data_IF_770459802413
#
_entry.id   IF_770459802413
#
_cell.length_a   1.000
_cell.length_b   1.000
_cell.length_c   1.000
_cell.angle_alpha   90.00
_cell.angle_beta   90.00
_cell.angle_gamma   90.00
#
_symmetry.space_group_name_H-M   'P 1'
#
loop_
_entity.id
_entity.type
_entity.pdbx_description
1 polymer ?
#
# COMPACT_ATOMS: atom_id res chain seq x y z
N UNK A 1 -55.76 56.11 16.82
CA UNK A 1 -54.77 55.44 17.96
C UNK A 1 -53.35 55.48 17.79
N UNK A 2 -52.10 56.08 17.27
CA UNK A 2 -51.01 54.69 17.19
C UNK A 2 -50.14 54.86 18.26
N UNK A 3 -49.71 53.85 18.45
CA UNK A 3 -48.80 53.79 19.46
C UNK A 3 -47.44 53.36 18.64
N UNK A 4 -46.30 54.19 18.79
CA UNK A 4 -44.94 53.52 17.79
C UNK A 4 -44.16 53.09 19.33
N UNK A 5 -43.69 52.14 19.06
CA UNK A 5 -42.92 51.62 19.85
C UNK A 5 -41.40 51.80 19.94
N UNK A 6 -41.01 52.70 20.62
CA UNK A 6 -39.03 53.46 20.50
C UNK A 6 -38.53 52.45 20.97
N UNK A 7 -37.87 52.18 20.02
CA UNK A 7 -36.39 51.29 20.03
C UNK A 7 -35.17 51.71 20.95
N UNK A 8 -34.53 52.00 22.07
CA UNK A 8 -33.30 52.35 22.39
C UNK A 8 -32.13 52.47 21.40
N UNK A 9 -31.76 53.01 20.74
CA UNK A 9 -30.49 52.63 20.25
C UNK A 9 -29.13 53.47 21.22
N UNK A 10 -28.48 52.26 22.18
CA UNK A 10 -27.67 52.54 23.00
C UNK A 10 -26.61 52.22 22.11
N UNK A 11 -25.79 53.22 21.27
CA UNK A 11 -24.37 53.14 20.82
C UNK A 11 -23.67 52.50 21.70
N UNK A 12 -22.52 51.71 21.49
CA UNK A 12 -21.40 51.04 22.00
C UNK A 12 -20.25 52.49 22.60
N UNK A 13 -19.76 52.09 23.98
CA UNK A 13 -18.89 53.54 24.21
C UNK A 13 -17.38 52.80 23.66
N UNK A 14 -16.89 53.95 23.64
CA UNK A 14 -15.12 53.60 23.15
C UNK A 14 -14.68 53.05 24.30
N UNK A 15 -15.11 52.66 25.79
CA UNK A 15 -14.28 52.04 26.60
C UNK A 15 -14.86 50.58 26.24
N UNK A 16 -16.36 50.36 25.73
CA UNK A 16 -16.51 49.12 25.42
C UNK A 16 -15.91 48.50 23.98
N UNK A 17 -15.05 48.76 23.46
CA UNK A 17 -14.58 48.85 22.34
C UNK A 17 -13.34 48.46 22.08
N UNK A 18 -12.37 49.63 23.19
CA UNK A 18 -11.12 49.67 23.35
C UNK A 18 -11.23 48.29 23.90
N UNK A 19 -11.99 47.77 25.04
CA UNK A 19 -11.90 46.20 26.05
C UNK A 19 -12.26 45.01 25.41
N UNK A 20 -12.95 45.04 24.06
CA UNK A 20 -13.27 44.06 23.09
C UNK A 20 -11.70 44.07 22.18
N UNK A 21 -11.00 45.01 22.17
CA UNK A 21 -9.53 44.74 20.87
C UNK A 21 -8.67 43.71 22.39
N UNK A 22 -8.92 44.46 23.32
CA UNK A 22 -7.79 43.65 24.54
C UNK A 22 -8.23 42.33 24.37
N UNK A 23 -9.64 42.24 24.28
CA UNK A 23 -10.02 40.82 24.96
C UNK A 23 -9.52 40.13 23.28
N UNK A 24 -10.02 40.61 22.51
CA UNK A 24 -9.63 39.94 21.21
C UNK A 24 -8.01 39.64 20.87
N UNK A 25 -6.99 40.71 21.28
CA UNK A 25 -5.98 39.97 21.44
C UNK A 25 -5.08 39.31 22.36
N UNK A 26 -5.72 39.49 23.74
CA UNK A 26 -5.36 38.59 24.37
C UNK A 26 -5.88 37.29 24.17
N UNK A 27 -6.74 36.84 23.69
CA UNK A 27 -6.96 35.62 22.64
C UNK A 27 -6.89 35.35 21.81
N UNK A 28 -6.09 36.15 20.60
CA UNK A 28 -5.27 35.82 19.81
C UNK A 28 -3.70 35.47 20.16
N UNK A 29 -2.96 35.73 21.08
CA UNK A 29 -1.75 35.87 21.44
C UNK A 29 -2.03 34.31 22.66
N UNK A 30 -3.19 33.70 23.18
CA UNK A 30 -3.34 32.82 23.52
C UNK A 30 -3.76 31.58 22.77
N UNK A 31 -4.15 31.53 21.36
CA UNK A 31 -4.50 30.54 20.86
C UNK A 31 -2.86 30.37 20.04
N UNK A 32 -2.39 31.39 19.33
CA UNK A 32 -0.60 31.10 18.86
C UNK A 32 -0.04 30.64 20.11
N UNK A 33 -0.05 31.01 21.16
CA UNK A 33 0.95 30.32 22.39
C UNK A 33 0.24 28.54 21.86
N UNK A 34 -0.62 28.13 21.79
CA UNK A 34 -1.52 26.81 22.36
C UNK A 34 -1.02 26.02 20.81
N UNK A 35 -0.65 26.98 19.49
CA UNK A 35 -0.41 26.32 18.00
C UNK A 35 0.63 26.33 18.04
N UNK A 36 1.85 26.91 18.77
CA UNK A 36 3.46 26.97 19.02
C UNK A 36 3.52 25.74 19.71
N UNK A 37 2.45 26.01 20.45
CA UNK A 37 3.07 24.41 21.92
C UNK A 37 2.65 23.39 20.70
N UNK A 38 1.04 22.92 20.36
CA UNK A 38 0.96 21.66 19.89
C UNK A 38 1.63 21.27 18.70
N UNK A 39 2.33 22.30 17.86
CA UNK A 39 3.58 22.28 17.08
C UNK A 39 4.66 21.44 17.22
N UNK A 40 5.26 22.53 18.19
CA UNK A 40 6.20 21.54 19.14
C UNK A 40 5.88 20.19 19.43
N UNK A 41 5.01 19.75 20.24
CA UNK A 41 4.65 18.53 20.44
C UNK A 41 4.99 17.64 19.52
N UNK A 42 3.97 17.53 18.68
CA UNK A 42 4.36 16.91 17.17
C UNK A 42 5.20 16.91 16.48
N UNK A 43 6.17 18.22 16.12
CA UNK A 43 7.88 17.70 15.84
C UNK A 43 8.26 16.55 17.03
N UNK A 44 8.22 17.11 18.13
CA UNK A 44 8.73 16.02 19.27
C UNK A 44 8.29 14.84 19.20
N UNK A 45 7.29 14.04 18.86
CA UNK A 45 6.52 13.25 18.42
C UNK A 45 7.26 12.45 17.36
N UNK A 46 6.94 13.35 16.75
CA UNK A 46 7.91 12.40 14.89
C UNK A 46 9.55 12.50 15.13
N UNK A 47 10.51 13.37 15.39
CA UNK A 47 11.66 12.96 16.09
C UNK A 47 11.54 11.82 17.16
N UNK A 48 10.32 11.47 17.66
CA UNK A 48 11.37 10.24 18.63
C UNK A 48 10.89 8.79 17.58
N UNK A 49 9.72 8.73 17.14
CA UNK A 49 9.47 8.19 15.68
C UNK A 49 9.87 7.98 14.81
N UNK A 50 11.10 8.76 14.62
CA UNK A 50 12.14 8.70 13.28
C UNK A 50 13.24 8.43 14.41
N UNK A 51 13.88 8.25 15.58
CA UNK A 51 14.79 7.38 16.44
C UNK A 51 14.60 6.41 16.53
N UNK A 52 13.29 6.03 16.75
CA UNK A 52 13.08 4.88 17.51
C UNK A 52 13.03 3.70 16.06
N UNK A 53 12.28 4.81 14.71
CA UNK A 53 12.75 3.87 13.83
C UNK A 53 14.11 3.50 13.34
N UNK A 54 15.12 4.32 13.27
CA UNK A 54 16.31 4.24 12.59
C UNK A 54 17.34 3.71 13.82
N UNK A 55 17.00 3.53 15.01
CA UNK A 55 17.19 2.74 16.19
C UNK A 55 17.43 0.98 15.56
N UNK A 56 16.01 0.73 15.53
CA UNK A 56 15.68 -0.06 14.83
C UNK A 56 16.16 -0.81 13.75
N UNK A 57 16.27 0.19 12.55
CA UNK A 57 17.29 -0.29 11.53
C UNK A 57 18.64 -0.61 11.64
N UNK A 58 19.05 0.71 12.22
CA UNK A 58 20.30 0.04 12.49
C UNK A 58 20.81 -1.72 13.11
N UNK A 59 20.10 -2.15 14.09
CA UNK A 59 20.07 -3.48 14.78
C UNK A 59 19.53 -4.68 13.54
N UNK A 60 18.66 -3.99 12.75
CA UNK A 60 18.48 -4.90 11.66
C UNK A 60 19.21 -4.92 10.98
N UNK A 61 20.04 -4.21 10.28
CA UNK A 61 20.94 -3.68 9.37
C UNK A 61 21.79 -4.30 9.50
N UNK A 62 22.11 -4.71 11.38
CA UNK A 62 23.12 -5.49 11.66
C UNK A 62 23.10 -6.59 11.44
N UNK A 63 21.83 -7.37 11.70
CA UNK A 63 21.99 -9.03 11.29
C UNK A 63 22.80 -9.24 9.47
N UNK A 64 21.96 -8.30 8.84
CA UNK A 64 22.81 -8.37 7.27
C UNK A 64 24.61 -8.16 7.28
N UNK A 65 24.93 -7.79 8.26
CA UNK A 65 26.37 -7.78 8.58
C UNK A 65 27.19 -9.09 8.65
N UNK A 66 28.05 -9.33 8.20
CA UNK A 66 28.75 -10.82 7.97
C UNK A 66 28.99 -11.14 9.48
N UNK A 67 28.95 -11.72 10.54
CA UNK A 67 29.17 -12.11 11.88
C UNK A 67 30.58 -12.12 12.34
N UNK A 68 31.89 -12.15 11.35
CA UNK A 68 33.16 -11.54 11.52
C UNK A 68 33.47 -10.32 11.69
N UNK A 69 32.70 -9.68 10.81
CA UNK A 69 32.47 -8.14 10.68
C UNK A 69 31.57 -7.03 11.62
N UNK A 70 30.69 -8.12 12.27
CA UNK A 70 30.07 -7.55 13.44
C UNK A 70 31.75 -7.09 14.60
N UNK A 71 32.45 -6.41 13.86
CA UNK A 71 33.41 -5.86 15.65
C UNK A 71 33.64 -4.19 15.74
N UNK A 72 33.72 -3.86 16.46
CA UNK A 72 33.28 -2.49 17.17
C UNK A 72 34.26 -1.72 15.94
N UNK A 73 35.30 -1.83 15.57
CA UNK A 73 36.08 -1.17 14.48
C UNK A 73 35.10 -1.29 12.86
N UNK A 74 34.24 -2.04 12.94
CA UNK A 74 33.83 -2.10 11.60
C UNK A 74 32.73 -2.27 11.28
N UNK A 75 31.43 -2.07 12.41
CA UNK A 75 30.08 -2.57 12.20
C UNK A 75 29.85 -1.00 11.56
N UNK A 76 30.28 -0.01 12.37
CA UNK A 76 30.20 1.00 11.78
C UNK A 76 29.67 1.58 10.03
N UNK A 77 31.23 1.03 9.60
CA UNK A 77 31.34 1.10 8.45
C UNK A 77 30.73 0.03 7.39
N UNK A 78 30.17 -0.95 8.00
CA UNK A 78 29.29 -2.03 7.12
C UNK A 78 27.98 -1.35 7.19
N UNK A 79 27.43 -0.89 8.42
CA UNK A 79 26.08 -0.21 8.23
C UNK A 79 25.76 0.85 7.29
N UNK A 80 26.75 1.48 7.71
CA UNK A 80 26.93 2.77 6.48
C UNK A 80 26.82 2.70 5.32
N UNK A 81 27.49 1.31 4.49
CA UNK A 81 27.61 1.03 3.28
C UNK A 81 26.04 0.32 3.09
N UNK A 82 24.74 0.07 4.08
CA UNK A 82 23.87 -0.07 3.74
C UNK A 82 23.06 1.51 3.56
N UNK A 83 21.85 0.73 2.16
CA UNK A 83 21.11 2.30 1.81
C UNK A 83 20.29 2.96 2.97
N UNK A 84 20.24 3.68 3.03
CA UNK A 84 19.18 4.32 4.31
C UNK A 84 19.93 4.89 5.28
N UNK A 85 21.10 4.00 5.80
CA UNK A 85 22.35 4.66 7.02
C UNK A 85 23.62 4.51 6.12
N UNK A 86 23.24 5.40 5.23
CA UNK A 86 24.57 6.23 4.91
C UNK A 86 25.26 7.69 5.98
N UNK A 87 26.06 8.10 6.22
CA UNK A 87 26.20 9.53 7.15
C UNK A 87 25.93 10.05 5.90
N UNK A 88 24.69 11.35 6.52
CA UNK A 88 24.25 11.96 5.87
C UNK A 88 25.26 13.44 6.01
N UNK A 89 25.61 13.73 6.88
CA UNK A 89 26.39 14.66 7.32
C UNK A 89 28.15 14.29 8.14
N UNK A 90 28.68 13.82 6.86
CA UNK A 90 30.77 13.32 6.58
C UNK A 90 31.03 14.11 7.39
N UNK A 91 30.88 15.73 7.23
CA UNK A 91 31.63 16.86 7.49
C UNK A 91 31.61 16.75 9.35
N UNK A 92 30.80 16.34 10.19
CA UNK A 92 30.31 16.11 11.69
C UNK A 92 30.96 15.02 11.99
N UNK A 93 31.19 15.25 13.27
CA UNK A 93 32.30 14.47 13.79
C UNK A 93 30.83 12.76 14.70
N UNK A 94 31.30 11.83 13.98
CA UNK A 94 30.71 10.62 14.28
C UNK A 94 29.60 10.48 13.23
N UNK A 95 28.80 9.44 13.64
CA UNK A 95 27.66 8.75 12.25
C UNK A 95 26.51 9.10 12.45
N UNK A 96 26.50 10.65 11.30
CA UNK A 96 25.29 10.98 11.41
C UNK A 96 24.13 10.79 10.44
N UNK A 97 22.85 10.70 11.15
CA UNK A 97 21.70 10.54 9.41
C UNK A 97 20.68 11.79 9.90
N UNK A 98 19.87 12.37 8.93
CA UNK A 98 19.17 12.87 8.76
C UNK A 98 17.65 12.43 8.52
N UNK A 99 16.89 12.95 9.46
CA UNK A 99 15.50 12.55 8.96
C UNK A 99 14.73 13.28 9.46
N UNK A 100 13.69 13.84 7.92
CA UNK A 100 13.02 14.69 8.33
C UNK A 100 12.82 16.12 8.94
N UNK A 101 14.38 16.72 8.45
CA UNK A 101 14.88 17.83 9.08
C UNK A 101 15.16 17.62 10.22
N UNK A 102 15.25 16.92 11.14
CA UNK A 102 16.19 16.19 12.21
C UNK A 102 17.19 15.57 12.06
N UNK A 103 18.69 16.09 12.70
CA UNK A 103 20.07 15.05 13.11
C UNK A 103 19.68 14.46 14.06
N UNK A 104 20.29 13.15 13.94
CA UNK A 104 20.74 11.95 14.35
C UNK A 104 21.92 11.63 15.10
N UNK A 105 22.67 11.46 16.21
CA UNK A 105 23.80 11.00 16.18
C UNK A 105 23.76 9.33 16.51
N UNK A 106 24.31 8.45 15.78
CA UNK A 106 23.84 7.06 15.46
C UNK A 106 25.43 6.00 16.42
N UNK A 107 25.12 5.74 17.51
CA UNK A 107 26.29 5.12 18.30
C UNK A 107 25.92 3.74 17.84
N UNK A 108 27.09 2.75 17.38
CA UNK A 108 26.87 1.29 17.62
C UNK A 108 28.10 0.58 18.13
N UNK A 109 27.66 -0.44 19.20
CA UNK A 109 28.31 -0.96 20.01
C UNK A 109 28.27 -2.76 19.98
N UNK A 110 29.36 -2.99 19.73
CA UNK A 110 29.25 -4.96 19.50
C UNK A 110 29.99 -5.25 20.73
N UNK A 111 29.74 -6.35 21.17
CA UNK A 111 30.70 -7.30 22.13
C UNK A 111 30.48 -8.95 21.52
N UNK A 112 31.31 -9.88 22.26
CA UNK A 112 30.88 -11.15 22.05
C UNK A 112 30.04 -11.53 23.14
N UNK A 113 29.49 -12.46 23.23
CA UNK A 113 29.07 -13.14 24.49
C UNK A 113 29.19 -14.70 24.13
N UNK A 114 29.21 -15.61 25.23
CA UNK A 114 29.59 -16.96 25.09
C UNK A 114 28.35 -17.66 25.84
N UNK A 115 28.09 -18.99 25.56
CA UNK A 115 26.94 -20.14 26.16
C UNK A 115 27.54 -20.50 27.08
N UNK A 116 26.73 -20.26 28.34
CA UNK A 116 27.38 -21.27 29.87
C UNK A 116 26.90 -22.10 30.01
N UNK A 117 26.36 -22.64 28.89
CA UNK A 117 25.81 -24.30 28.11
C UNK A 117 27.08 -25.24 28.00
N UNK A 118 27.94 -24.50 27.15
CA UNK A 118 29.11 -25.82 26.79
C UNK A 118 30.17 -25.26 27.39
N UNK A 119 30.89 -23.84 28.13
CA UNK A 119 31.45 -23.38 29.13
C UNK A 119 31.52 -22.07 29.12
N UNK A 120 32.30 -21.27 29.75
CA UNK A 120 32.62 -19.93 29.11
C UNK A 120 34.91 -20.45 29.21
N UNK A 121 35.00 -20.03 28.28
CA UNK A 121 36.12 -19.37 27.27
C UNK A 121 36.76 -17.90 27.44
N UNK A 122 37.83 -17.90 26.44
CA UNK A 122 38.51 -16.03 26.82
C UNK A 122 38.02 -15.94 25.40
N UNK A 123 37.30 -14.51 25.98
CA UNK A 123 36.82 -13.94 24.22
C UNK A 123 37.01 -12.53 24.26
N UNK A 124 36.52 -11.72 23.10
CA UNK A 124 36.67 -10.12 23.48
C UNK A 124 34.94 -9.49 24.20
N UNK A 125 35.55 -9.72 25.56
CA UNK A 125 34.40 -9.10 26.62
C UNK A 125 33.98 -7.97 26.67
N UNK A 126 33.29 -6.84 26.66
CA UNK A 126 32.82 -5.88 27.01
C UNK A 126 32.65 -5.47 28.76
N UNK A 127 33.14 -4.50 29.33
CA UNK A 127 32.12 -3.94 29.90
C UNK A 127 30.54 -4.02 30.48
N UNK A 128 29.84 -3.77 29.00
CA UNK A 128 28.83 -4.42 28.45
C UNK A 128 28.28 -5.10 28.44
N UNK A 129 28.55 -6.60 28.41
CA UNK A 129 28.77 -7.84 27.92
C UNK A 129 29.86 -8.45 28.62
N UNK A 130 29.97 -8.57 29.78
CA UNK A 130 30.63 -9.27 30.50
C UNK A 130 30.29 -10.38 31.38
N UNK A 131 30.88 -11.93 30.64
CA UNK A 131 30.38 -13.02 30.91
C UNK A 131 31.18 -13.47 32.40
N UNK A 132 30.44 -14.53 33.01
CA UNK A 132 31.02 -15.01 34.17
C UNK A 132 32.41 -15.75 34.07
N UNK A 133 33.39 -15.51 35.07
CA UNK A 133 34.81 -16.29 35.12
C UNK A 133 34.64 -17.65 34.27
N UNK A 134 35.72 -17.66 33.56
CA UNK A 134 36.05 -18.87 32.92
C UNK A 134 35.66 -20.27 33.58
N UNK A 135 35.23 -21.32 32.77
CA UNK A 135 34.82 -22.56 33.47
C UNK A 135 35.74 -23.66 33.17
N UNK A 136 36.28 -24.41 34.27
CA UNK A 136 36.81 -25.71 33.78
C UNK A 136 36.28 -26.74 33.27
N UNK A 137 36.25 -27.38 31.90
CA UNK A 137 37.03 -26.96 30.93
C UNK A 137 36.92 -25.48 30.23
N UNK A 138 37.14 -25.21 29.88
CA UNK A 138 36.79 -23.98 29.65
C UNK A 138 36.08 -24.36 27.88
N UNK A 139 35.18 -23.31 27.41
CA UNK A 139 34.82 -23.70 25.92
C UNK A 139 36.32 -23.28 24.74
N UNK A 140 36.13 -23.72 23.87
CA UNK A 140 36.83 -23.50 22.97
C UNK A 140 36.34 -22.87 21.85
N UNK A 141 35.07 -22.63 21.75
CA UNK A 141 35.02 -21.44 20.69
C UNK A 141 33.88 -19.82 21.64
N UNK A 142 34.49 -19.43 22.21
CA UNK A 142 33.36 -18.49 23.47
C UNK A 142 33.14 -17.14 22.68
N UNK A 143 33.22 -17.34 21.29
CA UNK A 143 32.37 -16.22 20.91
C UNK A 143 30.73 -16.80 19.66
N UNK A 144 30.12 -17.59 20.53
CA UNK A 144 28.77 -17.80 20.22
C UNK A 144 28.30 -16.83 19.49
N UNK A 145 27.95 -15.68 20.51
CA UNK A 145 26.72 -14.73 19.93
C UNK A 145 28.13 -13.11 20.14
N UNK A 146 27.02 -12.45 19.21
CA UNK A 146 27.26 -10.84 19.45
C UNK A 146 25.96 -10.28 19.55
N UNK A 147 26.05 -8.95 20.53
CA UNK A 147 25.56 -8.48 21.33
C UNK A 147 25.67 -7.08 20.51
N UNK A 148 24.58 -6.62 19.48
CA UNK A 148 25.13 -5.37 19.18
C UNK A 148 24.14 -4.13 19.70
N UNK A 149 24.16 -3.34 19.70
CA UNK A 149 23.89 -1.89 20.38
C UNK A 149 23.74 -0.90 19.64
N UNK A 150 22.71 -0.22 19.34
CA UNK A 150 22.07 1.01 18.30
C UNK A 150 21.93 2.11 19.66
N UNK A 151 22.47 2.87 19.86
CA UNK A 151 22.46 4.38 20.89
C UNK A 151 21.65 5.40 19.60
N UNK A 152 20.78 5.99 19.29
CA UNK A 152 20.54 7.08 18.73
C UNK A 152 20.13 8.24 19.41
N UNK A 153 20.90 9.46 19.20
CA UNK A 153 20.81 10.89 20.18
C UNK A 153 20.11 11.69 19.22
N UNK A 154 19.38 12.58 19.51
CA UNK A 154 19.20 14.29 18.62
C UNK A 154 18.50 15.11 20.12
N UNK A 155 19.13 16.22 19.61
CA UNK A 155 18.75 17.47 20.42
C UNK A 155 17.17 17.94 20.06
N UNK A 156 16.29 18.13 20.27
CA UNK A 156 14.91 18.83 19.91
C UNK A 156 15.11 20.69 20.11
N UNK A 157 14.68 21.79 19.36
CA UNK A 157 15.28 22.63 19.64
C UNK A 157 14.61 23.00 21.11
N UNK A 158 15.33 23.72 21.89
CA UNK A 158 15.33 24.56 23.05
C UNK A 158 14.72 23.31 24.14
N UNK A 159 15.67 22.06 24.01
CA UNK A 159 15.02 20.97 24.85
C UNK A 159 16.56 20.24 25.31
N UNK A 160 16.86 19.35 26.23
CA UNK A 160 17.90 18.73 26.08
C UNK A 160 17.98 17.70 25.40
N UNK A 161 19.09 17.05 25.45
CA UNK A 161 19.09 16.04 24.19
C UNK A 161 18.30 14.39 24.80
N UNK A 162 18.02 13.69 23.57
CA UNK A 162 16.99 12.59 24.04
C UNK A 162 17.34 11.56 23.13
N UNK A 163 17.64 10.29 23.87
CA UNK A 163 17.93 9.28 23.35
C UNK A 163 17.34 8.04 23.10
N UNK A 164 17.22 6.82 21.92
CA UNK A 164 16.89 5.63 22.21
C UNK A 164 17.43 4.70 21.90
N UNK A 165 17.81 3.62 22.86
CA UNK A 165 18.85 2.62 22.32
C UNK A 165 18.03 1.53 22.38
N UNK A 166 18.33 0.40 21.17
CA UNK A 166 17.71 -0.78 21.17
C UNK A 166 19.31 -1.52 21.05
N UNK A 167 18.86 -3.12 21.20
CA UNK A 167 19.80 -3.97 21.29
C UNK A 167 19.01 -5.73 20.61
N UNK A 168 20.10 -5.99 19.85
CA UNK A 168 19.55 -7.34 18.98
C UNK A 168 21.14 -8.65 19.87
N UNK A 169 20.82 -9.65 19.71
CA UNK A 169 21.57 -10.24 19.74
C UNK A 169 21.80 -11.27 18.32
N UNK A 170 22.75 -11.61 17.98
CA UNK A 170 23.22 -12.59 16.55
C UNK A 170 23.95 -13.72 17.22
N UNK A 171 23.24 -14.93 16.51
CA UNK A 171 23.97 -16.18 17.04
C UNK A 171 25.52 -16.30 15.73
N UNK A 172 26.35 -17.30 15.98
CA UNK A 172 27.61 -17.44 15.32
C UNK A 172 26.83 -18.68 14.28
N UNK A 173 26.98 -18.50 12.98
CA UNK A 173 27.64 -17.73 12.23
C UNK A 173 26.98 -16.43 11.43
N UNK A 174 25.66 -16.35 11.94
CA UNK A 174 24.73 -15.30 11.52
C UNK A 174 24.27 -15.46 10.46
N UNK A 175 22.87 -14.86 10.28
CA UNK A 175 22.19 -14.90 9.18
C UNK A 175 22.72 -14.41 7.69
N UNK A 176 24.39 -14.12 7.68
CA UNK A 176 24.99 -13.25 6.90
C UNK A 176 26.21 -13.81 6.41
N UNK A 177 26.57 -15.03 6.78
CA UNK A 177 27.83 -15.67 6.48
C UNK A 177 28.16 -16.16 5.58
N UNK A 178 27.40 -16.22 4.32
CA UNK A 178 28.16 -16.37 2.93
C UNK A 178 28.50 -14.84 2.12
N UNK A 179 28.70 -14.79 0.67
CA UNK A 179 29.35 -13.69 0.34
C UNK A 179 28.22 -12.62 -0.16
N UNK A 180 28.75 -11.46 0.05
CA UNK A 180 27.61 -10.82 0.21
C UNK A 180 27.84 -9.72 -0.82
N UNK A 181 26.42 -9.10 -1.82
CA UNK A 181 26.61 -8.60 -2.85
C UNK A 181 26.89 -7.16 -2.65
N UNK A 182 28.11 -6.84 -3.30
CA UNK A 182 28.85 -5.26 -2.99
C UNK A 182 28.08 -4.29 -4.11
N UNK A 183 27.90 -4.55 -5.01
CA UNK A 183 26.91 -4.20 -5.92
C UNK A 183 26.02 -4.39 -6.80
N UNK A 184 25.17 -3.93 -7.09
CA UNK A 184 24.11 -3.71 -8.11
C UNK A 184 23.74 -2.89 -9.02
N UNK A 185 24.00 -3.09 -9.98
CA UNK A 185 23.67 -2.58 -10.80
C UNK A 185 22.58 -2.39 -12.14
N UNK A 186 22.06 -1.52 -12.72
CA UNK A 186 21.10 -2.09 -13.61
C UNK A 186 21.41 -1.23 -15.22
N UNK A 187 21.08 -1.86 -16.44
CA UNK A 187 21.38 -1.09 -17.54
C UNK A 187 19.92 -1.01 -18.07
N UNK A 188 18.99 0.01 -18.79
CA UNK A 188 19.07 0.85 -18.84
C UNK A 188 19.25 1.14 -17.46
N UNK A 189 19.85 2.59 -16.69
CA UNK A 189 20.19 3.06 -15.53
C UNK A 189 19.01 4.03 -15.07
N UNK A 190 18.13 4.70 -16.24
CA UNK A 190 17.19 5.95 -15.80
C UNK A 190 16.29 5.24 -15.02
N UNK A 191 15.25 5.82 -14.38
CA UNK A 191 14.20 5.55 -13.66
C UNK A 191 13.24 7.25 -13.70
N UNK A 192 11.68 6.19 -14.21
CA UNK A 192 11.72 5.16 -14.87
C UNK A 192 12.45 4.80 -16.22
N UNK A 193 12.03 3.24 -16.49
CA UNK A 193 12.95 2.86 -18.37
C UNK A 193 11.37 3.32 -18.63
N UNK A 194 11.71 4.41 -19.60
CA UNK A 194 10.94 5.34 -20.72
C UNK A 194 10.88 4.96 -21.68
N UNK A 195 9.89 4.62 -22.92
CA UNK A 195 10.84 4.26 -24.54
C UNK A 195 9.91 2.49 -24.92
N UNK A 196 9.58 2.40 -25.77
CA UNK A 196 9.49 1.22 -26.39
C UNK A 196 11.18 0.44 -26.81
N UNK A 197 11.97 0.92 -27.05
CA UNK A 197 13.70 0.57 -27.98
C UNK A 197 13.76 -0.26 -26.98
N UNK A 198 14.08 -0.44 -25.41
CA UNK A 198 14.66 -1.52 -24.71
C UNK A 198 13.62 -2.64 -24.58
N UNK A 199 13.88 -3.74 -25.15
CA UNK A 199 13.19 -4.64 -25.09
C UNK A 199 13.30 -5.74 -23.79
N UNK A 200 14.65 -4.91 -22.98
CA UNK A 200 15.60 -5.84 -21.81
C UNK A 200 16.12 -4.43 -21.00
N UNK A 201 15.94 -5.32 -19.33
CA UNK A 201 16.99 -4.76 -18.55
C UNK A 201 17.97 -5.77 -18.01
N UNK A 202 19.26 -5.07 -17.93
CA UNK A 202 20.60 -6.20 -17.37
C UNK A 202 20.54 -5.56 -16.29
N UNK A 203 21.20 -6.40 -15.12
CA UNK A 203 21.72 -6.06 -13.94
C UNK A 203 22.90 -7.21 -14.13
N UNK A 204 24.01 -5.94 -13.21
CA UNK A 204 25.29 -6.68 -13.01
C UNK A 204 25.16 -6.29 -11.58
N UNK A 205 25.71 -7.85 -10.99
CA UNK A 205 26.13 -7.82 -9.60
C UNK A 205 26.96 -8.42 -9.50
N UNK A 206 27.92 -7.74 -8.21
CA UNK A 206 29.71 -8.33 -7.75
C UNK A 206 29.18 -8.50 -6.22
N UNK A 207 29.93 -9.78 -5.90
CA UNK A 207 30.32 -9.96 -4.92
C UNK A 207 31.49 -10.03 -4.13
N UNK A 208 31.46 -9.94 -2.26
CA UNK A 208 32.67 -9.82 -1.96
C UNK A 208 33.73 -10.70 -2.23
N UNK A 209 33.34 -11.87 -2.53
CA UNK A 209 34.37 -13.32 -3.10
C UNK A 209 34.11 -13.92 -3.59
N UNK A 210 34.18 -14.68 -4.19
CA UNK A 210 33.71 -15.55 -5.31
C UNK A 210 32.38 -16.92 -4.60
N UNK A 211 31.31 -16.29 -4.88
CA UNK A 211 29.92 -17.36 -4.27
C UNK A 211 30.38 -18.68 -5.15
N UNK A 212 29.60 -19.50 -4.50
CA UNK A 212 29.08 -20.78 -5.08
C UNK A 212 27.80 -21.22 -5.64
N UNK A 213 26.81 -19.85 -4.96
CA UNK A 213 25.69 -19.82 -5.92
C UNK A 213 25.46 -18.12 -5.92
N UNK A 214 24.49 -17.86 -6.65
CA UNK A 214 24.34 -16.85 -6.92
C UNK A 214 22.50 -16.69 -7.52
N UNK A 215 21.92 -16.46 -6.63
CA UNK A 215 20.26 -16.24 -7.55
C UNK A 215 20.13 -14.83 -7.39
N UNK A 216 19.18 -14.44 -8.65
CA UNK A 216 18.54 -13.28 -9.15
C UNK A 216 17.20 -13.42 -8.68
N UNK A 217 16.04 -13.18 -8.18
CA UNK A 217 15.03 -12.98 -8.23
C UNK A 217 14.31 -11.80 -8.42
N UNK A 218 13.21 -11.31 -9.24
CA UNK A 218 12.16 -10.36 -9.47
C UNK A 218 10.97 -10.47 -8.56
N UNK A 219 10.41 -9.48 -7.60
CA UNK A 219 9.64 -9.61 -6.97
C UNK A 219 9.47 -10.91 -5.84
N UNK A 220 10.60 -11.10 -5.53
CA UNK A 220 10.92 -12.11 -4.32
C UNK A 220 10.74 -13.51 -5.18
N UNK A 221 10.38 -14.37 -6.63
CA UNK A 221 10.60 -15.05 -7.33
C UNK A 221 12.16 -15.47 -7.57
N UNK A 222 12.43 -16.78 -7.14
CA UNK A 222 13.75 -16.68 -8.26
C UNK A 222 13.32 -16.91 -9.56
N UNK A 223 14.31 -16.39 -10.43
CA UNK A 223 14.13 -16.42 -12.10
C UNK A 223 15.14 -17.30 -12.38
N UNK A 224 16.56 -17.12 -11.13
CA UNK A 224 17.80 -17.37 -11.90
C UNK A 224 18.71 -18.26 -11.00
N UNK A 225 19.10 -18.79 -10.87
CA UNK A 225 20.57 -19.68 -10.22
C UNK A 225 21.71 -19.73 -10.85
N UNK A 226 22.79 -19.10 -10.64
CA UNK A 226 24.24 -19.17 -11.45
C UNK A 226 25.49 -19.45 -10.13
N UNK A 227 26.05 -20.49 -10.59
CA UNK A 227 27.51 -20.35 -10.21
C UNK A 227 28.68 -20.17 -10.94
N UNK A 228 28.74 -19.11 -10.36
CA UNK A 228 30.05 -18.17 -10.57
C UNK A 228 31.02 -18.25 -11.21
N UNK A 229 31.60 -18.48 -12.06
CA UNK A 229 33.35 -18.28 -12.38
C UNK A 229 34.25 -17.37 -11.43
N UNK A 230 33.60 -16.40 -11.26
CA UNK A 230 34.24 -14.70 -10.58
C UNK A 230 33.49 -14.52 -9.47
N UNK A 231 33.50 -13.01 -8.59
CA UNK A 231 32.89 -12.26 -8.15
C UNK A 231 32.31 -11.57 -9.05
N UNK A 232 31.52 -11.58 -10.39
CA UNK A 232 30.78 -10.87 -11.33
C UNK A 232 29.46 -12.06 -11.71
N UNK A 233 28.50 -11.55 -11.72
CA UNK A 233 27.67 -12.29 -12.42
C UNK A 233 26.35 -11.21 -12.72
N UNK A 234 26.07 -11.80 -14.19
CA UNK A 234 24.84 -10.83 -15.12
C UNK A 234 23.84 -11.43 -15.42
N UNK A 235 22.54 -10.80 -15.05
CA UNK A 235 21.36 -11.07 -15.77
C UNK A 235 20.53 -10.32 -16.18
N UNK A 236 19.51 -10.95 -17.08
CA UNK A 236 19.46 -10.21 -18.25
C UNK A 236 17.52 -10.51 -18.18
N UNK A 237 16.44 -9.45 -17.92
CA UNK A 237 15.21 -9.19 -17.61
C UNK A 237 14.62 -9.00 -19.15
N UNK A 238 14.12 -10.31 -19.83
CA UNK A 238 13.77 -9.52 -21.02
C UNK A 238 12.15 -9.44 -20.87
N UNK A 239 11.96 -7.85 -21.01
CA UNK A 239 10.76 -6.81 -20.85
C UNK A 239 10.17 -6.84 -22.09
N UNK A 240 9.89 -6.96 -23.15
CA UNK A 240 9.59 -6.72 -24.70
C UNK A 240 10.57 -7.59 -25.77
N UNK A 241 9.76 -9.01 -26.32
CA UNK A 241 9.95 -9.56 -27.50
C UNK A 241 9.53 -9.54 -28.21
N UNK A 242 8.33 -8.91 -28.39
CA UNK A 242 7.21 -9.78 -29.36
C UNK A 242 6.40 -10.82 -29.28
N UNK A 243 6.95 -11.54 -27.84
CA UNK A 243 6.50 -12.76 -27.76
C UNK A 243 6.55 -12.55 -26.32
N UNK A 244 6.94 -11.76 -25.27
CA UNK A 244 7.16 -11.39 -24.03
C UNK A 244 6.17 -9.97 -23.87
N UNK A 245 5.62 -9.46 -22.99
CA UNK A 245 5.24 -8.16 -22.93
C UNK A 245 5.03 -8.34 -21.13
N UNK A 246 6.71 -7.38 -20.50
CA UNK A 246 6.16 -7.07 -19.21
C UNK A 246 5.17 -5.68 -19.39
N UNK A 247 4.00 -5.52 -18.47
CA UNK A 247 3.26 -4.80 -18.07
C UNK A 247 4.13 -3.53 -17.52
N UNK A 248 3.29 -2.14 -17.80
CA UNK A 248 4.14 -1.44 -17.21
C UNK A 248 4.14 -1.09 -15.56
N UNK A 249 4.92 -0.90 -14.94
CA UNK A 249 4.76 -0.99 -13.38
C UNK A 249 5.88 -0.48 -12.72
N UNK A 250 6.02 -1.12 -11.33
CA UNK A 250 6.86 -0.79 -10.41
C UNK A 250 7.58 -2.34 -10.09
N UNK A 251 8.87 -2.68 -9.97
CA UNK A 251 9.20 -4.54 -9.86
C UNK A 251 10.51 -3.81 -8.86
N UNK A 252 10.91 -5.30 -8.56
CA UNK A 252 12.40 -5.46 -7.71
C UNK A 252 13.24 -6.57 -7.69
N UNK A 253 13.93 -6.03 -8.49
CA UNK A 253 15.19 -7.10 -8.82
C UNK A 253 16.01 -7.34 -7.53
N UNK A 254 16.46 -8.09 -6.63
CA UNK A 254 16.96 -8.92 -5.97
C UNK A 254 18.44 -9.41 -6.22
N UNK A 255 19.16 -9.83 -5.63
CA UNK A 255 20.17 -10.78 -5.81
C UNK A 255 20.81 -10.80 -4.40
N UNK A 256 21.50 -12.33 -4.32
CA UNK A 256 21.54 -13.13 -2.91
C UNK A 256 22.66 -13.98 -3.42
N UNK A 257 23.89 -13.74 -2.49
CA UNK A 257 24.98 -14.52 -3.25
C UNK A 257 24.87 -16.08 -1.83
N UNK A 258 25.42 -17.00 -2.03
CA UNK A 258 25.48 -18.11 -0.98
C UNK A 258 27.39 -18.87 -0.86
N UNK A 259 27.43 -19.26 0.14
CA UNK A 259 28.96 -20.12 -0.36
C UNK A 259 28.62 -21.50 -0.49
N UNK A 260 29.46 -22.67 -0.12
CA UNK A 260 29.64 -23.83 -0.41
C UNK A 260 28.91 -24.78 0.47
N UNK A 261 27.97 -23.62 1.62
CA UNK A 261 26.93 -24.76 2.77
C UNK A 261 26.01 -24.16 2.07
N UNK A 262 25.87 -23.73 1.31
CA UNK A 262 24.29 -23.19 1.04
C UNK A 262 23.86 -21.58 1.88
N UNK A 263 24.80 -21.22 2.92
CA UNK A 263 24.30 -19.93 3.60
C UNK A 263 24.29 -18.63 2.96
N UNK A 264 23.53 -17.76 2.94
CA UNK A 264 23.02 -16.78 2.22
C UNK A 264 24.21 -15.83 2.59
N UNK A 265 24.48 -14.59 2.00
CA UNK A 265 25.44 -13.75 2.21
C UNK A 265 24.14 -12.02 2.05
N UNK A 266 24.53 -11.36 2.27
CA UNK A 266 23.86 -10.33 2.37
C UNK A 266 23.63 -9.82 0.87
N UNK A 267 21.81 -9.91 0.68
CA UNK A 267 21.15 -9.43 -0.55
C UNK A 267 21.23 -7.83 -1.03
N UNK A 268 21.53 -7.59 -2.29
CA UNK A 268 21.19 -6.19 -3.00
C UNK A 268 19.56 -6.16 -3.72
N UNK A 269 18.65 -5.15 -3.44
CA UNK A 269 17.94 -4.99 -4.81
C UNK A 269 17.84 -3.80 -5.37
N UNK A 270 17.36 -3.39 -6.04
CA UNK A 270 16.98 -2.31 -7.21
C UNK A 270 15.15 -2.32 -7.39
N UNK A 271 14.85 -1.37 -7.43
CA UNK A 271 13.61 -1.02 -7.91
C UNK A 271 13.72 -0.51 -9.48
N UNK A 272 12.85 -1.25 -10.26
CA UNK A 272 12.57 -0.81 -11.76
C UNK A 272 11.42 -0.78 -12.20
N UNK A 273 11.73 0.59 -12.44
CA UNK A 273 9.74 1.19 -12.81
C UNK A 273 10.02 1.52 -14.37
N UNK A 274 9.08 0.57 -14.68
CA UNK A 274 8.49 0.32 -16.55
C UNK A 274 7.65 1.81 -16.38
N UNK A 275 7.99 2.81 -17.18
CA UNK A 275 6.78 3.85 -18.09
C UNK A 275 7.13 3.73 -19.64
N UNK A 276 6.52 2.92 -20.44
CA UNK A 276 7.11 2.42 -21.66
C UNK A 276 5.96 3.23 -22.47
N UNK A 277 4.70 3.18 -22.53
CA UNK A 277 3.16 3.17 -22.49
C UNK A 277 2.24 4.02 -22.44
N UNK A 278 0.91 3.80 -23.04
CA UNK A 278 -0.28 3.92 -22.53
C UNK A 278 -0.41 2.41 -22.37
N UNK A 279 -1.35 2.49 -21.25
CA UNK A 279 -2.26 1.42 -20.57
C UNK A 279 -3.20 0.49 -21.59
N UNK A 280 -2.60 -0.96 -21.26
CA UNK A 280 -3.32 -1.79 -21.78
C UNK A 280 -4.78 -2.11 -21.69
N UNK A 281 -5.47 -2.28 -22.56
CA UNK A 281 -7.09 -2.70 -22.48
C UNK A 281 -7.40 -3.21 -21.48
N UNK A 282 -8.59 -2.41 -21.08
CA UNK A 282 -9.42 -2.92 -19.80
C UNK A 282 -9.97 -4.51 -20.33
N UNK A 283 -9.85 -5.60 -19.48
CA UNK A 283 -10.30 -6.76 -20.04
C UNK A 283 -11.87 -6.76 -18.65
N UNK A 284 -12.76 -8.06 -19.06
CA UNK A 284 -13.97 -7.93 -18.34
C UNK A 284 -15.38 -7.17 -18.32
N UNK A 285 -15.19 -6.29 -19.23
CA UNK A 285 -15.96 -4.90 -18.70
C UNK A 285 -17.48 -5.59 -19.39
N UNK A 286 -18.43 -5.47 -18.23
CA UNK A 286 -19.79 -6.63 -18.35
C UNK A 286 -20.81 -5.69 -17.75
N UNK A 287 -22.01 -5.52 -17.78
CA UNK A 287 -23.04 -5.07 -17.48
C UNK A 287 -24.70 -4.69 -18.30
N UNK A 288 -25.17 -3.68 -18.09
CA UNK A 288 -26.81 -4.16 -18.97
C UNK A 288 -27.61 -2.77 -18.34
N UNK A 289 -28.89 -2.76 -18.45
CA UNK A 289 -29.91 -2.13 -18.37
C UNK A 289 -30.91 -2.51 -17.58
N UNK A 290 -31.08 -1.85 -16.29
CA UNK A 290 -31.69 -1.98 -15.38
C UNK A 290 -33.17 -1.21 -15.94
N UNK A 291 -33.94 -2.28 -15.79
CA UNK A 291 -35.11 -1.67 -16.50
C UNK A 291 -36.32 -1.13 -15.36
N UNK A 292 -35.89 -1.45 -13.85
CA UNK A 292 -36.60 -0.87 -13.00
C UNK A 292 -36.51 0.83 -12.52
N UNK A 293 -35.23 0.67 -13.06
CA UNK A 293 -34.80 2.01 -12.79
C UNK A 293 -34.39 3.25 -14.28
N UNK A 294 -34.25 2.46 -15.04
CA UNK A 294 -33.82 2.95 -16.38
C UNK A 294 -32.42 3.67 -16.74
N UNK A 295 -31.47 2.96 -16.38
CA UNK A 295 -30.36 2.80 -15.98
C UNK A 295 -29.19 2.33 -16.65
N UNK A 296 -28.33 2.24 -17.22
CA UNK A 296 -27.50 1.67 -17.45
C UNK A 296 -26.35 0.94 -16.59
N UNK A 297 -25.62 0.21 -15.88
CA UNK A 297 -24.96 0.01 -15.19
C UNK A 297 -23.79 -1.23 -16.04
N UNK A 298 -22.97 -0.98 -15.27
CA UNK A 298 -21.32 -1.36 -16.06
C UNK A 298 -20.37 -1.74 -14.86
N UNK A 299 -19.37 -2.93 -15.03
CA UNK A 299 -18.19 -3.24 -14.25
C UNK A 299 -17.29 -3.81 -15.03
N UNK A 300 -15.99 -3.97 -14.81
CA UNK A 300 -14.86 -4.19 -15.36
C UNK A 300 -14.28 -5.18 -14.38
N UNK A 301 -12.79 -5.81 -14.78
CA UNK A 301 -11.74 -6.15 -13.82
C UNK A 301 -10.79 -5.10 -13.45
N UNK A 302 -10.16 -4.91 -12.90
CA UNK A 302 -8.84 -4.23 -12.78
C UNK A 302 -7.86 -4.82 -13.61
N UNK A 303 -6.92 -3.71 -14.30
CA UNK A 303 -5.91 -3.13 -14.94
C UNK A 303 -4.78 -4.29 -14.56
N UNK A 304 -3.98 -5.04 -15.36
CA UNK A 304 -3.02 -5.50 -14.59
C UNK A 304 -1.72 -4.78 -14.64
N UNK A 305 -1.52 -3.05 -14.92
CA UNK A 305 -1.14 -2.80 -14.52
C UNK A 305 -1.02 -2.04 -13.26
N UNK A 306 0.01 -1.85 -12.89
CA UNK A 306 0.36 -1.89 -11.71
C UNK A 306 -0.33 0.01 -11.35
N UNK A 307 0.47 0.94 -12.04
CA UNK A 307 0.49 2.20 -11.97
C UNK A 307 -0.77 3.38 -12.86
N UNK A 308 -1.59 2.29 -13.24
CA UNK A 308 -3.12 3.12 -13.20
C UNK A 308 -3.30 3.22 -12.26
N UNK A 309 -3.88 4.61 -12.74
CA UNK A 309 -4.35 5.76 -11.85
C UNK A 309 -6.05 6.23 -11.57
N UNK A 310 -6.57 5.59 -12.67
CA UNK A 310 -7.96 6.31 -13.39
C UNK A 310 -8.56 5.01 -14.27
N UNK A 311 -9.58 5.16 -13.90
CA UNK A 311 -10.71 4.35 -15.27
C UNK A 311 -11.61 5.61 -15.84
N UNK A 312 -11.63 5.92 -17.11
CA UNK A 312 -12.96 6.10 -17.73
C UNK A 312 -13.36 5.30 -18.39
N UNK A 313 -15.06 5.79 -18.10
CA UNK A 313 -16.32 5.04 -18.68
C UNK A 313 -16.66 5.86 -19.80
N UNK A 314 -16.64 5.44 -21.44
CA UNK A 314 -17.22 6.38 -22.14
C UNK A 314 -18.58 5.78 -23.04
N UNK A 315 -19.61 6.14 -23.14
CA UNK A 315 -20.44 5.86 -23.98
C UNK A 315 -20.21 6.36 -25.77
N UNK A 316 -20.41 5.55 -26.12
CA UNK A 316 -20.19 5.61 -28.13
C UNK A 316 -22.01 6.00 -28.59
N UNK A 317 -21.74 6.88 -29.20
CA UNK A 317 -22.76 7.22 -29.80
C UNK A 317 -22.88 6.60 -31.17
N UNK A 318 -24.04 6.25 -31.97
CA UNK A 318 -23.52 5.70 -33.10
C UNK A 318 -22.84 6.56 -34.21
N UNK A 319 -22.84 7.83 -34.23
CA UNK A 319 -22.54 9.05 -34.71
C UNK A 319 -22.12 10.03 -33.72
N UNK A 320 -21.07 10.72 -33.87
CA UNK A 320 -20.30 11.92 -33.25
C UNK A 320 -19.19 11.18 -32.33
N UNK A 321 -18.65 11.97 -31.18
CA UNK A 321 -17.78 12.02 -30.64
C UNK A 321 -18.35 11.02 -29.09
N UNK A 322 -17.14 10.21 -28.49
CA UNK A 322 -17.84 9.45 -27.35
C UNK A 322 -18.14 10.48 -25.94
N UNK A 323 -19.03 9.82 -25.37
CA UNK A 323 -19.44 11.12 -24.00
C UNK A 323 -18.66 10.23 -22.51
N UNK A 324 -17.78 10.97 -22.04
CA UNK A 324 -17.38 10.75 -20.54
C UNK A 324 -18.82 10.78 -19.88
N UNK A 325 -18.66 9.30 -19.00
CA UNK A 325 -19.96 8.78 -17.99
C UNK A 325 -19.54 8.81 -16.67
N UNK A 326 -17.96 8.06 -16.38
CA UNK A 326 -17.72 7.88 -15.59
C UNK A 326 -16.07 8.30 -15.03
N UNK A 327 -15.62 9.14 -14.26
CA UNK A 327 -13.95 8.69 -14.04
C UNK A 327 -14.08 8.38 -12.30
N UNK A 328 -13.28 7.23 -12.41
CA UNK A 328 -13.15 6.61 -11.22
C UNK A 328 -11.81 6.31 -10.83
N UNK A 329 -11.49 6.32 -9.47
CA UNK A 329 -10.31 5.35 -8.88
C UNK A 329 -10.04 4.14 -9.36
N UNK A 330 -8.40 4.12 -9.08
CA UNK A 330 -8.47 2.20 -9.61
C UNK A 330 -9.46 1.46 -8.99
N UNK A 331 -9.74 1.82 -7.39
CA UNK A 331 -10.83 0.44 -6.72
C UNK A 331 -11.76 0.46 -7.40
N UNK A 332 -12.52 1.93 -7.52
CA UNK A 332 -13.88 1.57 -7.95
C UNK A 332 -14.11 1.13 -9.51
N UNK A 333 -14.56 -0.46 -10.00
CA UNK A 333 -14.66 -1.05 -10.81
C UNK A 333 -15.39 -0.97 -11.83
N UNK A 334 -16.26 -0.30 -11.33
CA UNK A 334 -18.17 0.08 -11.68
C UNK A 334 -18.48 1.57 -12.25
N UNK A 335 -19.25 1.46 -13.05
CA UNK A 335 -19.92 2.84 -13.71
C UNK A 335 -21.77 2.72 -13.39
N UNK A 336 -21.99 3.75 -13.34
CA UNK A 336 -23.49 3.91 -13.49
C UNK A 336 -24.35 4.95 -14.71
N UNK A 337 -24.28 5.14 -16.02
CA UNK A 337 -24.80 6.37 -16.59
C UNK A 337 -26.79 6.33 -16.58
N UNK A 338 -26.68 7.39 -15.85
CA UNK A 338 -28.16 7.56 -14.67
C UNK A 338 -29.24 7.94 -15.97
N UNK A 339 -28.67 8.41 -17.36
CA UNK A 339 -29.33 9.03 -18.20
C UNK A 339 -28.84 8.65 -19.99
N UNK A 340 -28.89 7.04 -19.44
CA UNK A 340 -28.74 6.71 -20.78
C UNK A 340 -30.14 7.26 -22.24
N UNK A 341 -30.20 7.06 -23.56
CA UNK A 341 -30.50 7.52 -24.34
C UNK A 341 -31.53 7.16 -24.90
N UNK A 342 -32.29 7.17 -25.53
CA UNK A 342 -33.65 6.35 -25.65
C UNK A 342 -33.56 4.96 -26.47
N UNK A 343 -32.24 4.57 -27.26
CA UNK A 343 -31.71 3.92 -28.09
C UNK A 343 -31.98 2.59 -27.89
N UNK A 344 -32.78 1.75 -29.08
CA UNK A 344 -32.57 0.41 -28.84
C UNK A 344 -31.43 -0.43 -28.24
N UNK A 345 -30.30 -0.09 -28.81
CA UNK A 345 -28.81 -0.17 -28.15
C UNK A 345 -28.02 0.88 -28.16
N UNK A 346 -27.00 0.23 -27.06
CA UNK A 346 -25.89 1.22 -26.02
C UNK A 346 -25.23 1.19 -26.54
N UNK A 347 -23.44 0.92 -26.98
CA UNK A 347 -22.17 1.39 -26.63
C UNK A 347 -21.28 1.88 -25.33
N UNK A 348 -20.89 0.53 -24.86
CA UNK A 348 -19.79 1.36 -23.96
C UNK A 348 -18.60 0.98 -24.07
N UNK A 349 -17.31 1.56 -23.71
CA UNK A 349 -16.25 1.05 -23.51
C UNK A 349 -15.87 1.45 -22.31
N UNK A 350 -14.27 1.13 -21.53
CA UNK A 350 -13.41 1.64 -20.20
C UNK A 350 -12.16 1.54 -20.76
N UNK A 351 -11.43 2.64 -20.46
CA UNK A 351 -9.90 2.64 -20.82
C UNK A 351 -9.67 2.79 -19.69
N UNK A 352 -8.38 2.16 -18.98
CA UNK A 352 -7.44 3.07 -18.09
C UNK A 352 -6.51 3.83 -18.74
N UNK A 353 -5.91 4.70 -17.25
CA UNK A 353 -5.11 6.09 -17.67
C UNK A 353 -3.99 5.50 -16.66
N UNK A 354 -2.84 5.84 -16.76
CA UNK A 354 -1.49 6.04 -15.92
C UNK A 354 -1.47 7.51 -16.18
N UNK A 355 -0.28 7.79 -15.35
CA UNK A 355 0.69 9.12 -15.36
C UNK A 355 1.87 9.33 -16.14
N UNK A 356 2.31 9.74 -17.22
CA UNK A 356 3.47 9.86 -17.58
C UNK A 356 4.51 10.53 -16.72
N UNK A 357 5.55 9.80 -16.97
CA UNK A 357 6.86 10.17 -15.93
C UNK A 357 7.43 11.05 -16.90
N UNK A 358 8.10 12.50 -16.61
CA UNK A 358 8.07 13.03 -15.73
C UNK A 358 6.76 14.25 -15.48
N UNK A 359 6.46 14.32 -16.72
CA UNK A 359 5.48 15.33 -16.83
C UNK A 359 4.42 15.39 -16.64
N UNK A 360 3.65 14.19 -15.77
CA UNK A 360 2.80 14.20 -14.73
C UNK A 360 1.75 14.02 -15.90
N UNK A 361 1.69 13.67 -16.96
CA UNK A 361 0.11 14.20 -17.74
C UNK A 361 -0.56 12.60 -17.92
N UNK A 362 -1.59 12.49 -17.84
CA UNK A 362 -2.57 12.16 -17.56
C UNK A 362 -2.23 10.90 -19.43
N UNK A 363 -1.94 9.98 -19.35
CA UNK A 363 -2.32 9.15 -20.86
C UNK A 363 -3.24 8.21 -20.80
N UNK A 364 -4.43 8.25 -21.88
CA UNK A 364 -5.32 7.28 -21.89
C UNK A 364 -4.62 5.98 -22.59
N UNK A 365 -5.29 4.70 -22.20
CA UNK A 365 -4.92 3.36 -22.75
C UNK A 365 -5.95 2.72 -24.18
N UNK A 366 -5.68 1.79 -24.55
CA UNK A 366 -6.94 1.40 -25.35
C UNK A 366 -8.03 0.83 -24.61
N UNK A 367 -9.19 1.40 -25.54
CA UNK A 367 -10.29 0.97 -25.40
C UNK A 367 -10.72 -0.71 -25.23
N UNK A 368 -10.96 -0.59 -23.88
CA UNK A 368 -11.98 -2.11 -23.83
C UNK A 368 -12.49 -2.55 -25.39
N UNK A 369 -12.99 -3.91 -25.71
CA UNK A 369 -13.64 -4.05 -26.20
C UNK A 369 -15.51 -3.58 -25.88
N UNK A 370 -16.08 -3.27 -27.03
CA UNK A 370 -17.39 -2.42 -26.72
C UNK A 370 -18.30 -3.66 -25.82
N UNK A 371 -18.60 -2.50 -24.71
CA UNK A 371 -19.88 -3.64 -24.17
C UNK A 371 -21.44 -3.02 -25.07
N UNK A 372 -22.30 -3.74 -25.83
CA UNK A 372 -23.62 -3.39 -26.74
C UNK A 372 -24.30 -3.33 -25.43
N UNK A 373 -25.54 -2.48 -24.64
CA UNK A 373 -26.02 -2.79 -23.78
C UNK A 373 -27.58 -2.64 -24.82
N UNK A 374 -28.70 -3.55 -24.45
CA UNK A 374 -29.99 -4.08 -25.16
C UNK A 374 -30.87 -3.08 -24.08
N UNK A 375 -31.73 -2.21 -24.33
CA UNK A 375 -32.71 -1.79 -23.39
C UNK A 375 -33.91 -2.42 -23.80
N UNK A 376 -34.31 -3.07 -22.38
CA UNK A 376 -35.55 -3.80 -22.11
C UNK A 376 -36.76 -3.22 -20.88
N UNK A 377 -38.09 -3.87 -21.21
CA UNK A 377 -38.59 -3.88 -20.15
C UNK A 377 -38.80 -5.08 -19.25
N UNK A 378 -38.07 -5.85 -19.67
CA UNK A 378 -38.36 -7.31 -19.14
C UNK A 378 -37.52 -7.43 -17.63
N UNK A 379 -37.59 -7.84 -16.55
CA UNK A 379 -37.33 -7.90 -15.16
C UNK A 379 -37.34 -9.47 -14.92
N UNK A 380 -36.52 -9.90 -13.58
CA UNK A 380 -36.62 -10.64 -13.44
C UNK A 380 -38.02 -10.86 -12.04
N UNK A 381 -37.81 -12.54 -11.81
CA UNK A 381 -38.53 -12.17 -10.46
C UNK A 381 -38.07 -12.12 -9.33
N UNK A 382 -38.61 -11.02 -8.52
CA UNK A 382 -38.34 -11.11 -6.90
C UNK A 382 -37.70 -12.62 -6.67
N UNK A 383 -36.72 -12.12 -5.07
CA UNK A 383 -36.49 -13.68 -4.79
C UNK A 383 -37.90 -13.67 -3.35
N UNK A 384 -37.85 -14.79 -3.18
CA UNK A 384 -38.90 -15.30 -1.94
C UNK A 384 -38.68 -14.45 -0.50
N UNK A 385 -39.44 -15.08 -0.01
CA UNK A 385 -39.44 -15.40 1.74
C UNK A 385 -38.28 -14.50 1.99
N UNK A 386 -38.00 -13.27 2.95
CA UNK A 386 -37.21 -12.31 3.34
C UNK A 386 -37.13 -12.61 4.80
N UNK A 387 -35.25 -12.95 5.36
CA UNK A 387 -36.06 -12.83 7.05
C UNK A 387 -34.68 -12.17 7.38
N UNK A 388 -34.60 -11.36 8.44
CA UNK A 388 -33.46 -10.70 9.53
C UNK A 388 -33.75 -11.51 10.58
N UNK A 389 -31.91 -11.89 10.94
CA UNK A 389 -31.92 -12.87 12.39
C UNK A 389 -30.51 -11.72 12.92
N UNK A 390 -30.52 -11.35 14.02
CA UNK A 390 -29.54 -10.44 14.58
C UNK A 390 -28.21 -11.40 15.15
N UNK A 391 -27.14 -11.39 14.65
CA UNK A 391 -25.81 -11.94 15.27
C UNK A 391 -24.93 -11.16 16.14
N UNK A 392 -23.34 -12.07 16.62
CA UNK A 392 -22.92 -10.70 17.02
C UNK A 392 -21.80 -10.06 15.55
N UNK A 393 -22.43 -10.58 14.55
CA UNK A 393 -21.52 -9.96 13.40
C UNK A 393 -21.81 -9.15 13.02
N UNK A 394 -23.66 -9.36 12.98
CA UNK A 394 -24.10 -8.11 12.38
C UNK A 394 -25.70 -8.62 12.02
N UNK A 395 -26.66 -8.11 11.52
CA UNK A 395 -28.13 -8.67 11.09
C UNK A 395 -27.65 -9.78 9.89
N UNK A 396 -28.17 -10.96 10.10
CA UNK A 396 -27.87 -11.67 9.08
C UNK A 396 -29.38 -12.06 8.59
N UNK A 397 -29.32 -11.06 7.06
CA UNK A 397 -30.58 -11.74 5.90
C UNK A 397 -30.46 -13.01 5.33
N UNK A 398 -31.34 -13.73 5.14
CA UNK A 398 -31.67 -14.68 4.36
C UNK A 398 -32.87 -14.88 3.71
N UNK A 399 -32.87 -15.63 2.00
CA UNK A 399 -34.24 -15.71 1.31
C UNK A 399 -34.15 -16.35 0.81
N UNK A 400 -35.00 -17.12 -0.14
CA UNK A 400 -35.55 -17.95 -0.82
C UNK A 400 -35.08 -17.84 -2.37
N UNK A 401 -34.64 -18.34 -3.15
CA UNK A 401 -34.46 -18.16 -4.56
C UNK A 401 -35.58 -17.57 -5.46
N UNK A 402 -35.09 -16.49 -6.03
CA UNK A 402 -36.21 -16.20 -7.36
C UNK A 402 -36.68 -17.43 -8.29
N UNK A 403 -38.38 -17.21 -8.55
CA UNK A 403 -38.86 -18.13 -9.48
C UNK A 403 -38.38 -18.11 -10.73
N UNK A 404 -37.91 -18.76 -11.56
CA UNK A 404 -37.92 -18.91 -12.96
C UNK A 404 -39.00 -17.76 -13.43
N UNK A 405 -38.72 -16.86 -14.57
CA UNK A 405 -39.06 -16.05 -15.19
C UNK A 405 -40.58 -16.70 -15.90
N UNK A 406 -41.58 -15.85 -15.73
CA UNK A 406 -43.61 -16.63 -16.12
C UNK A 406 -42.74 -17.01 -18.01
N UNK A 407 -42.39 -15.77 -18.17
CA UNK A 407 -41.97 -15.69 -19.90
C UNK A 407 -40.42 -15.82 -19.96
N UNK A 408 -39.78 -16.74 -20.62
CA UNK A 408 -38.40 -16.52 -20.62
C UNK A 408 -38.00 -15.65 -21.68
N UNK A 409 -36.37 -14.99 -21.17
CA UNK A 409 -36.13 -14.12 -22.29
C UNK A 409 -34.98 -14.08 -22.18
N UNK A 410 -33.87 -13.84 -23.36
CA UNK A 410 -32.73 -13.68 -23.64
C UNK A 410 -32.14 -12.86 -22.12
N UNK A 411 -31.47 -13.75 -21.77
CA UNK A 411 -29.93 -13.05 -20.48
C UNK A 411 -31.45 -13.00 -19.47
N UNK A 412 -32.02 -14.10 -18.98
CA UNK A 412 -33.17 -14.32 -18.18
C UNK A 412 -32.62 -15.38 -16.52
N UNK A 413 -31.24 -15.57 -16.82
CA UNK A 413 -30.53 -16.43 -16.00
C UNK A 413 -30.06 -15.27 -14.74
N UNK A 414 -30.42 -15.36 -13.67
CA UNK A 414 -30.14 -15.01 -12.47
C UNK A 414 -28.45 -14.53 -12.38
N UNK A 415 -27.90 -13.85 -11.94
CA UNK A 415 -26.78 -13.50 -11.59
C UNK A 415 -26.40 -13.66 -10.20
N UNK A 416 -26.85 -12.52 -9.23
CA UNK A 416 -26.35 -11.92 -8.26
C UNK A 416 -27.97 -11.63 -7.54
N UNK A 417 -27.81 -11.53 -5.95
CA UNK A 417 -28.90 -10.88 -4.98
C UNK A 417 -28.66 -9.07 -4.99
N UNK A 418 -28.94 -8.08 -4.84
CA UNK A 418 -28.32 -6.78 -4.49
C UNK A 418 -29.31 -6.45 -2.97
N UNK A 419 -28.73 -6.27 -2.13
CA UNK A 419 -29.13 -6.14 -0.53
C UNK A 419 -29.12 -4.04 -0.65
N UNK A 420 -30.29 -3.91 -0.03
CA UNK A 420 -30.56 -2.14 0.08
C UNK A 420 -30.62 -1.99 1.91
N UNK A 421 -30.04 -1.37 2.45
CA UNK A 421 -30.30 -0.72 3.96
C UNK A 421 -31.15 0.62 3.67
N UNK A 422 -31.73 0.92 4.72
CA UNK A 422 -32.51 2.22 5.47
C UNK A 422 -33.11 2.89 3.96
N UNK A 423 -33.12 2.21 2.82
CA UNK A 423 -34.03 2.71 1.56
C UNK A 423 -34.22 1.74 0.27
N UNK A 424 -34.04 1.89 -0.47
CA UNK A 424 -34.55 1.52 -2.10
C UNK A 424 -34.25 2.16 -3.03
N UNK A 425 -33.28 3.50 -3.06
CA UNK A 425 -32.53 3.85 -4.16
C UNK A 425 -31.05 3.58 -4.30
N UNK A 426 -30.80 3.54 -5.61
CA UNK A 426 -29.51 3.05 -6.02
C UNK A 426 -28.31 3.27 -5.02
N UNK A 427 -28.44 4.45 -4.71
CA UNK A 427 -27.36 4.67 -3.17
C UNK A 427 -27.28 4.19 -2.08
N UNK A 428 -28.61 3.59 -2.06
CA UNK A 428 -28.86 2.66 -0.51
C UNK A 428 -28.76 1.32 -0.49
N UNK A 429 -27.63 0.62 -1.92
CA UNK A 429 -27.39 -0.44 -1.99
C UNK A 429 -26.36 -0.61 -1.17
N UNK A 430 -26.29 -1.33 -0.38
CA UNK A 430 -24.80 -1.91 0.60
C UNK A 430 -23.93 -3.05 -0.23
N UNK A 431 -24.54 -3.93 0.00
CA UNK A 431 -23.71 -5.24 -0.78
C UNK A 431 -24.30 -5.70 -2.68
N UNK A 432 -23.89 -6.97 -2.44
CA UNK A 432 -24.48 -7.55 -3.37
C UNK A 432 -23.90 -9.01 -2.96
N UNK A 433 -24.23 -10.25 -3.74
CA UNK A 433 -23.87 -12.12 -3.38
C UNK A 433 -23.18 -12.33 -4.26
N UNK A 434 -22.13 -12.84 -4.32
CA UNK A 434 -20.98 -13.06 -5.57
C UNK A 434 -21.77 -13.81 -6.71
N UNK A 435 -22.31 -14.94 -6.51
CA UNK A 435 -23.45 -15.27 -7.24
C UNK A 435 -24.99 -15.76 -6.62
N UNK A 436 -25.90 -16.29 -7.71
CA UNK A 436 -26.97 -16.45 -7.32
C UNK A 436 -27.49 -17.69 -6.59
N UNK A 437 -26.70 -18.13 -6.00
CA UNK A 437 -27.14 -19.41 -5.18
C UNK A 437 -26.80 -19.01 -4.08
N UNK A 438 -26.38 -17.76 -3.68
CA UNK A 438 -25.55 -17.75 -2.60
C UNK A 438 -26.73 -17.10 -1.92
N UNK A 439 -28.05 -17.23 -0.77
CA UNK A 439 -28.62 -16.99 -0.40
C UNK A 439 -29.18 -15.93 0.88
N UNK A 440 -27.98 -16.04 1.59
CA UNK A 440 -27.81 -15.11 2.66
C UNK A 440 -26.65 -14.56 2.63
N UNK A 441 -26.30 -12.98 3.61
CA UNK A 441 -25.93 -11.78 3.63
C UNK A 441 -25.90 -11.48 4.83
N UNK A 442 -24.28 -11.60 5.70
CA UNK A 442 -24.55 -10.63 7.09
C UNK A 442 -23.97 -9.23 6.86
N UNK A 443 -24.76 -8.40 7.36
CA UNK A 443 -24.14 -6.95 7.54
C UNK A 443 -23.52 -6.77 8.35
N UNK A 444 -22.04 -6.65 7.84
CA UNK A 444 -20.82 -6.53 9.18
C UNK A 444 -20.74 -5.14 9.60
N UNK A 445 -21.48 -4.12 8.55
CA UNK A 445 -21.27 -2.55 8.72
C UNK A 445 -22.24 -2.21 9.40
N UNK A 446 -23.50 -2.73 9.68
CA UNK A 446 -24.78 -2.13 10.11
C UNK A 446 -24.73 -1.30 10.74
N UNK A 447 -23.45 -1.38 12.15
CA UNK A 447 -23.00 -0.50 13.27
C UNK A 447 -24.19 -1.01 14.30
N UNK A 448 -24.86 0.55 14.78
CA UNK A 448 -25.52 0.08 16.11
C UNK A 448 -26.98 1.13 15.36
N UNK A 449 -28.09 0.54 15.57
CA UNK A 449 -29.25 1.10 15.12
C UNK A 449 -30.29 -0.13 14.79
N UNK A 450 -31.41 0.13 14.69
CA UNK A 450 -32.56 0.06 13.94
C UNK A 450 -32.43 -0.11 12.12
N UNK A 451 -31.97 -1.13 11.42
CA UNK A 451 -32.05 -0.89 9.88
C UNK A 451 -33.04 -1.91 9.43
N UNK A 452 -33.88 -1.22 7.96
CA UNK A 452 -34.68 -1.96 7.36
C UNK A 452 -33.69 -2.95 6.31
N UNK A 453 -34.12 -3.70 5.69
CA UNK A 453 -33.57 -4.46 4.50
C UNK A 453 -34.32 -4.81 3.58
N UNK A 454 -34.14 -4.25 2.07
CA UNK A 454 -34.88 -4.95 0.72
C UNK A 454 -33.65 -5.58 0.34
N UNK A 455 -34.21 -6.99 -0.33
CA UNK A 455 -33.24 -7.74 -1.51
C UNK A 455 -33.67 -7.56 -2.79
N UNK A 456 -33.30 -7.88 -3.81
CA UNK A 456 -33.94 -8.01 -5.33
C UNK A 456 -32.99 -8.77 -5.99
N UNK A 457 -33.46 -9.59 -7.08
CA UNK A 457 -32.41 -10.47 -7.48
C UNK A 457 -32.23 -9.74 -9.31
N UNK A 458 -30.82 -9.64 -9.62
CA UNK A 458 -30.55 -9.05 -10.55
C UNK A 458 -29.97 -10.31 -12.11
N UNK A 459 -30.79 -10.22 -12.88
CA UNK A 459 -30.41 -11.21 -14.32
C UNK A 459 -29.29 -10.61 -15.11
N UNK A 460 -28.77 -11.68 -15.98
CA UNK A 460 -27.86 -11.59 -16.80
C UNK A 460 -27.45 -10.54 -17.89
N UNK A 461 -28.70 -9.57 -18.31
CA UNK A 461 -28.95 -8.38 -19.06
C UNK A 461 -28.81 -7.12 -17.65
N UNK A 462 -28.35 -7.72 -16.03
CA UNK A 462 -28.74 -6.44 -14.95
C UNK A 462 -29.81 -5.83 -15.00
N UNK A 463 -30.96 -6.71 -15.18
CA UNK A 463 -31.92 -5.92 -15.15
C UNK A 463 -32.40 -6.48 -13.84
N UNK A 464 -32.84 -5.54 -13.00
CA UNK A 464 -33.33 -6.09 -11.55
C UNK A 464 -34.57 -6.03 -11.36
N UNK A 465 -35.29 -7.11 -10.55
CA UNK A 465 -36.50 -7.08 -10.11
C UNK A 465 -37.00 -6.19 -9.22
N UNK A 466 -38.26 -5.97 -8.95
CA UNK A 466 -38.85 -5.42 -7.85
C UNK A 466 -38.37 -6.07 -6.46
N UNK A 467 -37.95 -4.79 -5.22
CA UNK A 467 -37.03 -5.10 -4.20
C UNK A 467 -38.44 -6.03 -3.06
N UNK A 468 -37.81 -6.87 -2.63
CA UNK A 468 -38.59 -7.75 -1.43
C UNK A 468 -38.27 -6.98 -0.15
N UNK A 469 -39.64 -6.60 0.51
CA UNK A 469 -38.79 -6.14 2.11
C UNK A 469 -40.13 -4.79 2.56
N UNK A 470 -40.03 -4.24 3.13
CA UNK A 470 -38.33 -4.12 4.65
C UNK A 470 -38.76 -5.45 5.03
N UNK A 471 -37.35 -5.84 5.68
CA UNK A 471 -37.47 -6.55 6.85
C UNK A 471 -36.31 -6.01 8.02
N UNK A 472 -36.56 -5.96 9.14
CA UNK A 472 -35.88 -4.93 10.52
C UNK A 472 -35.83 -6.33 11.57
N UNK A 473 -34.69 -6.33 12.18
CA UNK A 473 -34.09 -7.49 13.36
C UNK A 473 -34.66 -7.53 14.30
#
# INVERSE_FOLDING_TARGET
>A
MQYSLVTDQRGFTLVELLVTMVIVLGGMAATAALVVGANATTSGTQAREAATSLAREAVEGSRAVSYPRLAQNTVVSELQAQNGLDDSRPADSGWQVERRNTVFTVTVTTCSVDDPRDGIGEHAASAYCSDPAQTSPADAAPDDYKRVVSTVSWKPQGRPERTVRQTATITNPGSSSGPRIVTLTKDPSADPISGDSTGQVSFEATTSVKAEAVKWSLDGVVEHTDAPSSTSSSYDWTINNGSTYVVDGTYVASVTAYDAQGQPGTSRSITVKLDRGRPVAVDGLTGGWNALRSIVELEWQGNPESDVVKFRVYRKPPTGSPVLICENVPTKLECIDPSPPAGETIDYYVVALDQEVPSGALREGAPSPLKTVTRTINQPQPPGELSVTPTPEGPRLAWTAAPDPLVPYAGDERLFYRIYRDGQLVGDRTARTGEALELTFTDTDAGGGGHSYWVSTVDARYSESTLLGPVVP
#
